data_IF_283167451804
#
_entry.id   IF_283167451804
#
_cell.length_a   1.000
_cell.length_b   1.000
_cell.length_c   1.000
_cell.angle_alpha   90.00
_cell.angle_beta   90.00
_cell.angle_gamma   90.00
#
_symmetry.space_group_name_H-M   'P 1'
#
loop_
_entity.id
_entity.type
_entity.pdbx_description
1 polymer ?
#
# COMPACT_ATOMS: atom_id res chain seq x y z
N UNK A 1 -17.03 -14.72 -30.19
CA UNK A 1 -17.50 -15.15 -29.46
C UNK A 1 -16.44 -16.20 -28.86
N UNK A 2 -15.80 -15.80 -27.88
CA UNK A 2 -15.55 -17.01 -26.96
C UNK A 2 -15.14 -16.31 -25.38
N UNK A 3 -16.02 -16.52 -24.51
CA UNK A 3 -16.21 -15.63 -23.39
C UNK A 3 -15.04 -15.85 -22.50
N UNK A 4 -14.30 -14.78 -22.10
CA UNK A 4 -13.41 -14.96 -21.28
C UNK A 4 -14.18 -14.51 -20.20
N UNK A 5 -13.96 -15.55 -19.58
CA UNK A 5 -14.62 -16.27 -18.29
C UNK A 5 -14.37 -15.30 -17.14
N UNK A 6 -14.25 -14.40 -16.71
CA UNK A 6 -14.16 -13.58 -15.61
C UNK A 6 -14.17 -14.29 -14.12
N UNK A 7 -13.34 -15.10 -13.95
CA UNK A 7 -13.62 -15.93 -12.89
C UNK A 7 -13.44 -14.55 -11.91
N UNK A 8 -15.12 -14.45 -11.58
CA UNK A 8 -15.89 -14.25 -10.68
C UNK A 8 -14.81 -14.57 -8.70
N UNK A 9 -14.05 -13.55 -8.58
CA UNK A 9 -13.16 -13.93 -7.12
C UNK A 9 -14.40 -12.98 -6.37
N UNK A 10 -15.12 -14.01 -5.72
CA UNK A 10 -15.22 -13.69 -4.15
C UNK A 10 -14.14 -12.86 -3.65
N UNK A 11 -14.36 -11.43 -3.97
CA UNK A 11 -13.22 -10.46 -3.50
C UNK A 11 -12.79 -10.87 -1.89
N UNK A 12 -11.25 -11.04 -2.50
CA UNK A 12 -10.01 -11.11 -1.03
C UNK A 12 -10.69 -9.82 -0.30
N UNK A 13 -10.45 -10.01 1.32
CA UNK A 13 -10.39 -9.15 2.04
C UNK A 13 -9.23 -8.57 1.98
N UNK A 14 -9.43 -7.03 2.81
CA UNK A 14 -8.07 -6.46 3.03
C UNK A 14 -7.24 -7.44 4.10
N UNK A 15 -8.25 -7.73 4.96
CA UNK A 15 -6.97 -8.73 6.28
C UNK A 15 -6.43 -10.06 5.27
N UNK A 16 -7.08 -10.68 4.09
CA UNK A 16 -6.52 -11.49 3.41
C UNK A 16 -5.68 -11.09 2.97
N UNK A 17 -5.57 -10.18 1.91
CA UNK A 17 -4.76 -8.90 0.98
C UNK A 17 -2.98 -8.70 1.92
N UNK A 18 -3.56 -8.76 3.47
CA UNK A 18 -2.50 -8.58 4.33
C UNK A 18 -1.47 -9.49 4.98
N UNK A 19 -2.40 -11.06 4.55
CA UNK A 19 -1.95 -11.76 4.72
C UNK A 19 -0.80 -12.42 3.94
N UNK A 20 -0.89 -12.30 2.45
CA UNK A 20 -0.58 -12.76 1.49
C UNK A 20 1.12 -11.95 1.27
N UNK A 21 0.51 -10.37 1.54
CA UNK A 21 1.72 -9.71 1.65
C UNK A 21 2.92 -9.95 2.40
N UNK A 22 2.41 -9.92 3.77
CA UNK A 22 3.41 -10.35 4.79
C UNK A 22 4.07 -11.60 5.06
N UNK A 23 3.45 -13.01 4.25
CA UNK A 23 3.98 -14.13 3.93
C UNK A 23 4.73 -13.89 2.98
N UNK A 24 4.34 -12.60 2.04
CA UNK A 24 5.64 -13.00 0.43
C UNK A 24 6.78 -12.28 1.90
N UNK A 25 6.90 -11.14 2.28
CA UNK A 25 7.62 -9.96 2.75
C UNK A 25 8.61 -10.94 3.78
N UNK A 26 8.07 -11.72 4.34
CA UNK A 26 8.98 -12.37 5.54
C UNK A 26 9.73 -13.50 4.75
N UNK A 27 9.19 -14.16 3.85
CA UNK A 27 9.85 -15.31 3.11
C UNK A 27 10.68 -14.35 2.16
N UNK A 28 10.63 -13.11 1.17
CA UNK A 28 11.52 -12.68 0.99
C UNK A 28 12.76 -12.66 1.33
N UNK A 29 13.07 -11.99 3.16
CA UNK A 29 13.36 -11.10 4.31
C UNK A 29 14.04 -12.51 4.47
N UNK A 30 13.82 -13.94 4.82
CA UNK A 30 14.12 -14.85 5.06
C UNK A 30 14.51 -15.79 4.50
N UNK A 31 13.81 -16.40 3.69
CA UNK A 31 14.13 -17.81 2.45
C UNK A 31 12.99 -18.27 2.93
N UNK A 32 12.29 -18.29 4.00
CA UNK A 32 10.84 -18.91 4.08
C UNK A 32 10.34 -18.27 5.35
N UNK A 33 9.21 -18.69 5.25
CA UNK A 33 7.81 -17.85 6.38
C UNK A 33 7.23 -19.25 7.09
N UNK A 34 7.20 -18.87 8.57
CA UNK A 34 6.47 -19.73 9.75
C UNK A 34 5.58 -18.67 10.16
N UNK A 35 4.17 -19.36 10.36
CA UNK A 35 3.25 -19.06 11.21
C UNK A 35 3.16 -17.70 12.25
N UNK A 36 4.36 -18.52 13.21
CA UNK A 36 5.04 -17.33 13.83
C UNK A 36 5.65 -16.11 13.75
N UNK A 37 6.02 -16.45 12.98
CA UNK A 37 7.14 -14.58 12.42
C UNK A 37 6.46 -14.29 11.18
N UNK A 38 5.12 -14.37 10.60
CA UNK A 38 4.08 -13.54 10.05
C UNK A 38 3.16 -13.03 11.22
N UNK A 39 2.59 -13.96 12.10
CA UNK A 39 1.48 -13.49 13.35
C UNK A 39 2.68 -12.37 14.18
N UNK A 40 3.77 -12.02 14.52
CA UNK A 40 4.74 -11.40 14.62
C UNK A 40 4.59 -9.85 13.70
N UNK A 41 4.84 -10.08 12.56
CA UNK A 41 4.66 -9.30 11.58
C UNK A 41 3.85 -8.15 11.09
N UNK A 42 2.32 -9.15 11.75
CA UNK A 42 1.56 -8.55 11.87
C UNK A 42 0.51 -8.34 12.71
N UNK A 43 0.90 -8.44 14.20
CA UNK A 43 0.98 -7.75 15.28
C UNK A 43 -0.27 -8.43 15.52
N UNK A 44 -0.47 -9.55 15.25
CA UNK A 44 -1.96 -10.43 15.34
C UNK A 44 -1.74 -12.15 16.24
N UNK A 45 -2.25 -12.67 17.05
CA UNK A 45 -1.94 -14.22 17.17
C UNK A 45 -1.71 -15.34 15.84
N UNK A 46 -1.02 -16.23 16.38
CA UNK A 46 -0.98 -17.10 15.95
C UNK A 46 -2.48 -17.79 15.47
N UNK A 47 -3.22 -17.82 16.88
CA UNK A 47 -4.66 -18.30 16.23
C UNK A 47 -5.46 -17.64 15.23
N UNK A 48 -5.14 -16.20 15.39
CA UNK A 48 -6.12 -15.48 14.66
C UNK A 48 -5.81 -15.16 12.88
N UNK A 49 -4.25 -15.84 12.80
CA UNK A 49 -3.76 -16.01 11.78
C UNK A 49 -3.82 -17.61 11.11
N UNK A 50 -3.73 -18.34 11.85
CA UNK A 50 -4.36 -19.87 11.38
C UNK A 50 -5.49 -19.66 10.81
N UNK A 51 -6.56 -19.49 11.41
CA UNK A 51 -8.09 -19.36 10.90
C UNK A 51 -8.37 -18.53 9.55
N UNK A 52 -7.33 -16.78 9.43
CA UNK A 52 -7.31 -16.17 8.36
C UNK A 52 -6.80 -17.04 7.28
N UNK A 53 -5.92 -17.32 7.23
CA UNK A 53 -4.81 -18.56 6.08
C UNK A 53 -6.14 -19.72 5.77
N UNK A 54 -7.37 -20.22 6.31
CA UNK A 54 -7.80 -21.34 5.73
C UNK A 54 -8.60 -20.95 4.28
N UNK A 55 -9.35 -19.74 4.23
CA UNK A 55 -10.22 -19.37 2.81
C UNK A 55 -8.90 -19.03 2.15
N UNK A 56 -7.90 -18.73 2.24
CA UNK A 56 -6.61 -18.49 0.92
C UNK A 56 -6.28 -20.36 0.68
N UNK A 57 -5.69 -21.04 1.57
CA UNK A 57 -5.67 -22.20 1.25
C UNK A 57 -6.97 -23.22 0.47
N UNK A 58 -8.02 -23.09 0.63
CA UNK A 58 -9.16 -23.32 -0.19
C UNK A 58 -9.25 -23.00 -1.28
N UNK A 59 -9.08 -21.66 -1.43
CA UNK A 59 -8.32 -20.76 -2.99
C UNK A 59 -7.45 -21.12 -3.79
N UNK A 60 -6.41 -21.85 -2.93
CA UNK A 60 -5.24 -22.35 -3.85
C UNK A 60 -4.54 -20.98 -3.85
N UNK A 61 -4.16 -20.37 -3.01
CA UNK A 61 -3.54 -19.04 -2.77
C UNK A 61 -2.21 -19.02 -1.84
N UNK A 62 -2.23 -20.20 -1.15
CA UNK A 62 -1.71 -20.57 -0.08
C UNK A 62 -1.12 -22.44 0.06
N UNK A 63 -0.41 -22.58 0.55
CA UNK A 63 -0.04 -24.30 0.67
C UNK A 63 1.40 -24.14 1.97
N UNK A 64 1.30 -25.53 2.20
CA UNK A 64 2.33 -25.75 3.42
C UNK A 64 3.48 -26.70 2.57
N UNK A 65 4.60 -26.04 2.91
CA UNK A 65 5.94 -27.53 2.41
C UNK A 65 5.96 -28.90 3.63
N UNK A 66 6.88 -29.43 3.19
CA UNK A 66 7.41 -30.37 4.51
C UNK A 66 7.16 -30.48 5.62
N UNK A 67 7.81 -29.08 5.87
CA UNK A 67 8.59 -28.59 6.99
C UNK A 67 7.57 -27.16 7.53
N UNK A 68 6.08 -27.40 7.06
CA UNK A 68 5.07 -27.12 7.54
C UNK A 68 5.64 -25.09 7.40
N UNK A 69 6.35 -24.78 6.63
CA UNK A 69 6.22 -23.57 5.62
C UNK A 69 5.59 -22.62 4.80
N UNK A 70 5.18 -21.58 5.19
CA UNK A 70 3.65 -21.30 4.32
C UNK A 70 4.65 -20.82 3.04
N UNK A 71 3.93 -21.24 1.82
CA UNK A 71 4.51 -21.36 0.57
C UNK A 71 3.25 -20.70 -0.39
N UNK A 72 3.34 -19.30 -1.03
CA UNK A 72 2.64 -18.91 -1.53
C UNK A 72 2.56 -19.84 -3.00
N UNK A 73 1.38 -20.05 -3.99
CA UNK A 73 1.32 -20.03 -5.07
C UNK A 73 1.46 -19.63 -5.62
N UNK A 74 1.36 -19.57 -7.01
CA UNK A 74 1.98 -18.89 -8.08
C UNK A 74 0.84 -17.18 -8.44
N UNK A 75 -0.09 -17.94 -8.35
CA UNK A 75 -1.69 -17.30 -7.80
C UNK A 75 -1.60 -15.96 -6.26
N UNK A 76 -1.39 -16.58 -5.51
CA UNK A 76 -1.46 -16.22 -4.23
C UNK A 76 0.23 -15.03 -4.03
N UNK A 77 1.26 -15.25 -5.22
CA UNK A 77 2.40 -14.48 -4.77
C UNK A 77 1.92 -13.54 -5.97
N UNK A 78 1.10 -13.52 -7.26
CA UNK A 78 0.83 -12.34 -7.89
C UNK A 78 -0.06 -11.06 -6.93
N UNK A 79 -0.74 -11.77 -6.30
CA UNK A 79 -1.84 -10.84 -5.63
C UNK A 79 -0.78 -10.32 -4.29
N UNK A 80 -0.24 -10.78 -3.76
CA UNK A 80 0.55 -9.94 -2.63
C UNK A 80 2.18 -9.33 -3.13
N UNK A 81 2.32 -10.03 -4.10
CA UNK A 81 3.15 -8.65 -4.70
C UNK A 81 2.36 -7.16 -5.21
N UNK A 82 1.26 -7.62 -5.94
CA UNK A 82 0.70 -6.78 -6.60
C UNK A 82 0.11 -5.63 -5.31
N UNK A 83 -0.61 -6.37 -4.06
CA UNK A 83 -0.65 -5.42 -2.79
C UNK A 83 -0.02 -4.39 -2.40
N UNK A 84 1.89 -5.60 -1.92
CA UNK A 84 2.82 -4.59 -1.95
C UNK A 84 3.47 -3.87 -3.00
N UNK A 85 3.01 -3.84 -3.96
CA UNK A 85 3.28 -2.89 -4.87
C UNK A 85 2.46 -1.77 -4.77
N UNK A 86 1.62 -1.16 -4.39
CA UNK A 86 0.88 -0.38 -4.11
C UNK A 86 0.59 0.27 -2.44
N UNK A 87 0.83 -0.77 -1.69
CA UNK A 87 1.66 0.04 -0.33
C UNK A 87 2.93 0.52 -0.86
N UNK A 88 4.29 -0.12 -1.39
CA UNK A 88 5.12 0.47 -1.64
C UNK A 88 4.93 2.36 -2.29
N UNK A 89 4.09 2.20 -3.76
CA UNK A 89 4.16 3.67 -4.42
C UNK A 89 3.30 4.31 -3.37
N UNK A 90 2.42 4.04 -2.70
CA UNK A 90 1.52 4.89 -2.07
C UNK A 90 2.34 5.27 -0.57
N UNK A 91 3.28 4.64 -0.07
CA UNK A 91 4.40 4.78 0.78
C UNK A 91 5.31 6.03 0.17
N UNK A 92 6.34 6.11 -0.94
CA UNK A 92 7.32 6.52 -1.39
C UNK A 92 6.12 8.20 -1.59
N UNK A 93 5.08 7.92 -2.34
CA UNK A 93 3.70 9.09 -2.34
C UNK A 93 4.04 10.14 -1.32
N UNK A 94 3.58 9.33 -0.37
CA UNK A 94 3.44 10.18 0.94
C UNK A 94 4.65 10.63 1.82
N UNK A 95 5.42 9.86 1.99
CA UNK A 95 6.80 10.44 2.37
C UNK A 95 7.77 10.70 1.33
N UNK A 96 8.30 10.39 0.36
CA UNK A 96 9.13 11.16 -0.20
C UNK A 96 8.86 12.38 -0.90
N UNK A 97 6.97 12.18 -1.69
CA UNK A 97 6.94 13.61 -2.25
C UNK A 97 6.06 14.63 -1.57
N UNK A 98 5.08 14.17 -0.49
CA UNK A 98 4.28 14.87 0.19
C UNK A 98 4.83 15.30 1.78
N UNK A 99 6.39 14.88 2.14
CA UNK A 99 6.85 14.92 3.33
C UNK A 99 6.34 14.59 4.87
N UNK A 100 4.93 13.36 4.73
CA UNK A 100 4.62 13.05 5.52
C UNK A 100 5.74 12.09 6.32
N UNK A 101 5.84 11.95 7.48
CA UNK A 101 6.32 11.67 8.64
C UNK A 101 6.64 9.86 8.01
N UNK A 102 7.68 9.00 8.31
CA UNK A 102 7.72 8.02 8.08
C UNK A 102 6.70 6.80 8.52
N UNK A 103 6.44 6.85 9.76
CA UNK A 103 5.53 6.01 10.59
C UNK A 103 4.12 6.52 10.29
N UNK A 104 3.91 7.74 10.06
CA UNK A 104 2.47 7.99 9.54
C UNK A 104 2.45 7.82 7.57
N UNK A 105 3.01 7.69 7.13
CA UNK A 105 3.14 7.24 6.09
C UNK A 105 3.21 6.04 5.76
N UNK A 106 3.58 5.29 6.27
CA UNK A 106 3.73 3.29 6.44
C UNK A 106 1.96 3.48 7.05
N UNK A 107 1.64 3.80 7.84
CA UNK A 107 0.37 3.88 8.14
C UNK A 107 -0.75 3.78 7.66
N UNK A 108 -0.79 5.17 6.89
CA UNK A 108 -1.80 5.58 6.14
C UNK A 108 -1.66 4.36 4.58
N UNK A 109 -0.22 4.36 3.79
CA UNK A 109 -0.15 3.66 2.99
C UNK A 109 -0.90 2.29 2.88
N UNK A 110 -0.73 1.46 4.56
CA UNK A 110 -1.25 -0.06 4.75
C UNK A 110 -2.35 -0.06 4.80
N UNK A 111 -3.19 1.28 4.84
CA UNK A 111 -4.83 1.45 4.36
C UNK A 111 -4.99 1.73 3.01
N UNK A 112 -4.47 2.37 2.09
CA UNK A 112 -4.30 2.66 0.82
C UNK A 112 -4.30 1.82 -0.01
N UNK A 113 -3.29 0.78 0.36
CA UNK A 113 -2.81 -0.07 -0.56
C UNK A 113 -4.14 -1.17 -1.54
N UNK A 114 -5.30 -1.30 -0.44
CA UNK A 114 -6.55 -1.56 -0.71
C UNK A 114 -7.57 -1.66 -1.45
N UNK A 115 -7.37 0.13 -1.08
CA UNK A 115 -8.29 0.98 -1.92
C UNK A 115 -8.04 1.81 -3.44
N UNK A 116 -6.68 2.19 -3.59
CA UNK A 116 -6.40 2.19 -4.66
C UNK A 116 -6.73 1.53 -5.90
N UNK A 117 -7.03 2.44 -7.06
CA UNK A 117 -7.04 1.51 -8.19
C UNK A 117 -5.88 1.61 -9.45
N UNK A 118 -5.62 0.50 -9.73
CA UNK A 118 -4.15 0.20 -10.31
C UNK A 118 -3.93 1.83 -11.32
N UNK A 119 -4.72 1.71 -11.55
CA UNK A 119 -4.71 3.87 -12.80
C UNK A 119 -4.21 4.40 -11.84
N UNK A 120 -4.65 5.02 -10.94
CA UNK A 120 -3.93 6.13 -9.94
C UNK A 120 -2.39 4.93 -9.08
N UNK A 121 -2.53 4.22 -8.97
CA UNK A 121 -0.64 3.63 -8.46
C UNK A 121 0.18 4.16 -9.79
N UNK A 122 -0.78 3.55 -11.39
CA UNK A 122 1.07 3.71 -11.84
C UNK A 122 0.74 5.26 -12.10
N UNK A 123 -0.22 6.51 -11.80
CA UNK A 123 -0.11 7.79 -12.13
C UNK A 123 0.46 7.99 -10.80
N UNK A 124 0.75 7.85 -9.60
CA UNK A 124 1.72 8.16 -8.74
C UNK A 124 3.29 7.66 -8.85
N UNK A 125 3.45 6.54 -9.53
CA UNK A 125 4.32 5.96 -9.68
C UNK A 125 5.19 6.95 -10.83
N UNK A 126 4.48 7.26 -12.02
CA UNK A 126 4.99 8.56 -12.95
C UNK A 126 5.17 9.49 -12.27
N UNK A 127 5.04 10.33 -11.45
CA UNK A 127 4.99 11.37 -10.85
C UNK A 127 6.48 11.03 -9.80
N UNK A 128 6.11 10.04 -9.25
CA UNK A 128 7.69 9.38 -8.29
C UNK A 128 9.16 9.37 -9.26
N UNK A 129 9.04 8.42 -10.49
CA UNK A 129 9.58 8.49 -11.85
C UNK A 129 10.08 10.00 -12.06
N UNK A 130 9.29 10.64 -12.64
CA UNK A 130 9.63 11.98 -12.91
C UNK A 130 10.55 12.50 -11.82
N UNK A 131 10.26 12.96 -10.94
CA UNK A 131 11.39 13.48 -9.83
C UNK A 131 11.99 12.43 -9.14
N UNK A 132 12.21 11.47 -9.45
CA UNK A 132 13.95 10.72 -8.79
C UNK A 132 14.40 10.82 -10.45
N UNK A 133 14.28 10.77 -11.84
CA UNK A 133 15.23 11.10 -12.66
C UNK A 133 15.58 12.67 -13.01
N UNK A 134 14.70 13.28 -12.79
CA UNK A 134 15.14 14.59 -12.82
C UNK A 134 15.38 15.42 -11.96
N UNK A 135 16.40 15.90 -11.69
CA UNK A 135 17.26 15.98 -10.20
C UNK A 135 16.85 17.27 -10.21
N UNK A 136 17.02 18.66 -11.42
CA UNK A 136 16.67 20.12 -10.96
C UNK A 136 15.17 20.56 -10.58
N UNK A 137 14.31 19.17 -11.25
CA UNK A 137 12.83 19.59 -11.62
C UNK A 137 12.51 18.88 -9.85
N UNK A 138 13.39 18.05 -9.50
CA UNK A 138 13.05 17.75 -7.86
C UNK A 138 13.28 18.41 -6.74
N UNK A 139 14.27 19.14 -7.30
CA UNK A 139 15.05 20.41 -5.68
C UNK A 139 14.20 21.68 -6.18
N UNK A 140 13.86 21.79 -7.30
CA UNK A 140 12.83 22.72 -7.32
C UNK A 140 11.16 22.26 -7.22
N UNK A 141 10.81 21.43 -7.17
CA UNK A 141 9.82 21.38 -6.73
C UNK A 141 9.54 21.24 -5.10
N UNK A 142 10.15 20.50 -4.38
CA UNK A 142 10.42 20.38 -3.28
C UNK A 142 10.55 21.77 -2.23
N UNK A 143 11.90 22.50 -2.78
CA UNK A 143 11.91 23.77 -2.26
C UNK A 143 10.45 24.86 -2.38
N UNK A 144 10.12 24.55 -3.52
CA UNK A 144 8.26 25.34 -3.70
C UNK A 144 7.32 24.85 -2.97
N UNK A 145 7.49 23.55 -2.89
CA UNK A 145 6.33 22.85 -2.47
C UNK A 145 6.77 22.98 -0.87
N UNK A 146 7.49 23.17 -0.24
CA UNK A 146 8.18 23.31 1.60
C UNK A 146 7.80 25.06 1.39
N UNK A 147 8.25 26.04 0.91
CA UNK A 147 8.10 27.28 0.93
C UNK A 147 6.35 27.82 0.98
N UNK A 148 5.23 26.74 -0.41
CA UNK A 148 4.17 26.63 0.07
C UNK A 148 3.42 26.75 0.92
N UNK A 149 2.96 27.95 1.73
CA UNK A 149 1.63 27.90 2.57
C UNK A 149 0.41 28.16 2.15
N UNK A 150 -0.76 27.19 2.19
CA UNK A 150 -1.91 27.59 2.16
C UNK A 150 -2.50 28.39 2.60
N UNK A 151 -3.19 29.35 1.68
CA UNK A 151 -3.91 30.44 2.60
C UNK A 151 -5.64 30.22 2.53
N UNK A 152 -5.96 29.49 2.90
CA UNK A 152 -7.42 29.28 3.52
C UNK A 152 -8.22 29.96 4.93
N UNK A 153 -8.86 31.16 4.53
CA UNK A 153 -9.97 31.42 5.90
C UNK A 153 -11.15 30.87 5.88
N UNK A 154 -11.27 30.68 7.00
CA UNK A 154 -12.70 29.79 7.30
C UNK A 154 -14.17 30.08 7.15
N UNK A 155 -14.23 31.22 6.07
CA UNK A 155 -15.41 31.58 5.97
C UNK A 155 -15.52 32.26 4.47
N UNK A 156 -14.46 31.92 3.84
CA UNK A 156 -15.08 31.76 2.23
C UNK A 156 -14.76 30.55 1.35
N UNK A 157 -15.45 31.05 0.24
CA UNK A 157 -15.74 29.43 -0.63
C UNK A 157 -13.76 29.31 -0.82
N UNK A 158 -13.41 28.25 -0.67
CA UNK A 158 -11.81 27.84 -1.01
C UNK A 158 -11.87 27.42 -2.66
N UNK A 159 -11.41 28.48 -3.86
CA UNK A 159 -11.45 28.16 -5.39
C UNK A 159 -10.21 26.81 -5.65
N UNK A 160 -9.89 26.27 -4.77
CA UNK A 160 -9.59 24.95 -5.15
C UNK A 160 -10.02 23.51 -5.00
N UNK A 161 -10.78 23.85 -4.00
CA UNK A 161 -11.94 23.11 -3.35
C UNK A 161 -13.70 22.98 -3.69
N UNK A 162 -13.83 24.25 -4.19
CA UNK A 162 -15.29 24.79 -4.02
C UNK A 162 -15.58 24.17 -2.43
N UNK A 163 -15.05 24.32 -1.53
CA UNK A 163 -15.71 23.94 0.02
C UNK A 163 -15.30 25.48 0.84
N UNK A 164 -16.33 25.32 1.80
CA UNK A 164 -15.91 25.45 2.96
C UNK A 164 -14.19 25.47 3.18
N UNK A 165 -13.64 26.44 3.73
CA UNK A 165 -11.98 26.17 4.42
C UNK A 165 -12.24 25.20 5.37
N UNK A 166 -12.14 24.24 5.63
CA UNK A 166 -12.36 23.09 6.97
C UNK A 166 -10.68 23.50 7.47
N UNK A 167 -9.24 24.46 6.96
CA UNK A 167 -8.30 23.87 7.16
C UNK A 167 -7.51 25.21 8.33
N UNK A 168 -6.80 24.81 9.20
CA UNK A 168 -5.21 25.58 9.54
C UNK A 168 -4.62 25.53 8.63
N UNK A 169 -3.65 26.34 8.65
CA UNK A 169 -2.05 26.83 7.53
C UNK A 169 -1.64 25.38 7.62
N UNK A 170 -1.57 24.97 6.70
CA UNK A 170 -0.82 23.40 6.22
C UNK A 170 0.36 23.54 6.66
N UNK A 171 1.24 22.77 7.44
CA UNK A 171 2.58 22.73 7.92
C UNK A 171 3.73 22.99 7.35
N UNK A 172 3.58 22.73 5.81
CA UNK A 172 4.97 23.19 5.12
C UNK A 172 4.84 21.72 5.59
N UNK A 173 6.05 21.22 4.23
CA UNK A 173 7.23 20.13 4.76
C UNK A 173 7.86 20.59 5.60
N UNK A 174 8.55 20.66 6.71
CA UNK A 174 9.35 21.11 7.24
C UNK A 174 10.82 20.86 6.85
#
# INVERSE_FOLDING_TARGET
>A
MLSGKQVQSRELTPSHEHYLRAIWAVRSERGYARLSDVARELEISNATLSVGLKPLEQRELLSHDDRRFLVLTPSGERVAREVHHRFQVARMFLHDVLGVDEAQADAEACRLEHDLSGQTVERLLDLIKLLREDRELREFFQRRYTEYHRQCRPTTECATCDLACMGTPGPGIA
#
